data_IF_615436900659
#
_entry.id   IF_615436900659
#
_cell.length_a   1.000
_cell.length_b   1.000
_cell.length_c   1.000
_cell.angle_alpha   90.00
_cell.angle_beta   90.00
_cell.angle_gamma   90.00
#
_symmetry.space_group_name_H-M   'P 1'
#
loop_
_entity.id
_entity.type
_entity.pdbx_description
1 polymer ?
#
# COMPACT_ATOMS: atom_id res chain seq x y z
N UNK A 1 -3.59 -31.49 8.45
CA UNK A 1 -4.13 -30.19 8.07
C UNK A 1 -5.49 -30.33 7.62
N UNK A 2 -5.61 -30.58 6.35
CA UNK A 2 -6.80 -31.46 5.42
C UNK A 2 -7.67 -32.14 6.27
N UNK A 3 -7.60 -33.36 6.76
CA UNK A 3 -8.78 -34.18 7.26
C UNK A 3 -8.93 -33.48 8.90
N UNK A 4 -8.32 -32.33 9.39
CA UNK A 4 -8.54 -31.47 10.75
C UNK A 4 -9.48 -30.59 10.02
N UNK A 5 -9.66 -30.11 9.14
CA UNK A 5 -10.07 -29.00 8.57
C UNK A 5 -11.81 -29.83 8.00
N UNK A 6 -11.53 -30.67 7.71
CA UNK A 6 -12.50 -31.82 7.00
C UNK A 6 -13.58 -32.12 8.47
N UNK A 7 -12.91 -32.93 9.39
CA UNK A 7 -13.59 -32.96 10.63
C UNK A 7 -13.92 -32.37 11.58
N UNK A 8 -13.64 -31.22 11.57
CA UNK A 8 -14.45 -29.79 11.90
C UNK A 8 -15.71 -29.08 11.43
N UNK A 9 -15.30 -29.32 10.25
CA UNK A 9 -16.32 -28.59 9.16
C UNK A 9 -17.68 -29.83 9.46
N UNK A 10 -17.49 -30.80 9.43
CA UNK A 10 -18.69 -32.11 9.19
C UNK A 10 -18.63 -31.70 10.91
N UNK A 11 -18.23 -31.77 11.87
CA UNK A 11 -18.87 -31.75 13.56
C UNK A 11 -19.58 -30.41 13.27
N UNK A 12 -19.56 -29.49 12.68
CA UNK A 12 -20.09 -28.15 12.82
C UNK A 12 -21.50 -28.09 12.00
N UNK A 13 -21.32 -29.02 11.04
CA UNK A 13 -22.59 -29.31 10.51
C UNK A 13 -23.84 -30.00 11.03
N UNK A 14 -23.08 -31.29 11.83
CA UNK A 14 -24.04 -31.73 12.68
C UNK A 14 -24.52 -30.85 13.69
N UNK A 15 -23.93 -30.40 14.56
CA UNK A 15 -24.35 -29.18 15.36
C UNK A 15 -25.43 -28.31 14.96
N UNK A 16 -25.66 -27.98 13.42
CA UNK A 16 -26.40 -27.09 12.91
C UNK A 16 -28.01 -27.90 13.13
N UNK A 17 -29.15 -27.38 13.82
CA UNK A 17 -30.64 -27.88 13.56
C UNK A 17 -31.10 -28.30 11.81
N UNK A 18 -31.84 -28.97 11.65
CA UNK A 18 -32.36 -29.53 10.26
C UNK A 18 -33.28 -28.56 9.85
N UNK A 19 -33.06 -27.57 8.47
CA UNK A 19 -33.78 -26.70 8.10
C UNK A 19 -32.90 -25.63 7.90
N UNK A 20 -32.17 -25.61 8.91
CA UNK A 20 -31.48 -24.11 9.39
C UNK A 20 -31.14 -23.29 8.49
N UNK A 21 -31.27 -23.52 6.86
CA UNK A 21 -30.92 -23.02 5.43
C UNK A 21 -29.39 -22.31 5.37
N UNK A 22 -29.44 -21.58 4.36
CA UNK A 22 -28.46 -20.87 4.13
C UNK A 22 -27.27 -19.70 5.15
N UNK A 23 -28.23 -19.22 5.39
CA UNK A 23 -27.87 -18.34 6.45
C UNK A 23 -26.90 -18.92 7.67
N UNK A 24 -27.12 -20.40 7.83
CA UNK A 24 -26.43 -21.15 8.89
C UNK A 24 -25.06 -21.71 8.41
N UNK A 25 -25.20 -21.46 7.52
CA UNK A 25 -23.79 -21.90 6.88
C UNK A 25 -22.66 -20.61 6.92
N UNK A 26 -23.17 -19.12 6.59
CA UNK A 26 -22.52 -18.13 6.85
C UNK A 26 -21.75 -17.92 8.12
N UNK A 27 -22.06 -18.92 9.29
CA UNK A 27 -21.28 -18.59 10.50
C UNK A 27 -19.87 -19.93 10.12
N UNK A 28 -19.59 -20.55 9.14
CA UNK A 28 -18.77 -21.70 8.85
C UNK A 28 -17.80 -21.40 7.72
N UNK A 29 -18.58 -20.35 7.00
CA UNK A 29 -17.44 -19.86 6.11
C UNK A 29 -16.09 -19.95 6.03
N UNK A 30 -15.14 -19.59 7.37
CA UNK A 30 -13.94 -20.11 7.21
C UNK A 30 -13.60 -21.62 7.27
N UNK A 31 -14.42 -22.27 7.91
CA UNK A 31 -14.06 -23.88 7.55
C UNK A 31 -14.22 -24.35 6.37
N UNK A 32 -15.77 -24.03 5.74
CA UNK A 32 -16.23 -24.02 4.53
C UNK A 32 -14.95 -24.11 3.15
N UNK A 33 -14.24 -22.94 3.57
CA UNK A 33 -13.21 -22.08 2.75
C UNK A 33 -11.69 -23.73 2.76
N UNK A 34 -11.39 -23.34 3.85
CA UNK A 34 -10.27 -24.55 4.32
C UNK A 34 -10.86 -26.01 3.85
N UNK A 35 -11.83 -26.40 3.53
CA UNK A 35 -12.39 -27.51 2.70
C UNK A 35 -12.44 -27.62 1.38
N UNK A 36 -12.67 -26.66 0.93
CA UNK A 36 -12.40 -26.59 -0.94
C UNK A 36 -10.99 -26.77 -1.37
N UNK A 37 -10.58 -26.28 -0.90
CA UNK A 37 -8.61 -27.10 -1.07
C UNK A 37 -8.11 -28.58 -1.34
N UNK A 38 -9.37 -29.19 -0.52
CA UNK A 38 -9.06 -30.23 -0.17
C UNK A 38 -9.63 -31.56 -0.03
N UNK A 39 -10.72 -31.33 -0.85
CA UNK A 39 -11.93 -32.06 -1.71
C UNK A 39 -12.09 -31.78 -3.08
N UNK A 40 -11.74 -33.32 -3.93
CA UNK A 40 -12.06 -33.19 -5.14
C UNK A 40 -13.37 -33.84 -5.64
N UNK A 41 -13.45 -34.65 -4.33
CA UNK A 41 -14.55 -35.98 -4.44
C UNK A 41 -15.80 -35.44 -3.75
N UNK A 42 -16.80 -36.23 -4.19
CA UNK A 42 -18.29 -35.98 -3.25
C UNK A 42 -18.31 -36.90 -1.84
N UNK A 43 -17.79 -36.53 -0.81
CA UNK A 43 -18.04 -37.32 0.73
C UNK A 43 -19.91 -37.44 0.52
N UNK A 44 -20.78 -38.73 0.84
CA UNK A 44 -21.31 -38.94 1.06
C UNK A 44 -21.73 -38.60 2.53
N UNK A 45 -20.61 -38.23 3.93
CA UNK A 45 -21.38 -37.93 4.73
C UNK A 45 -21.55 -36.39 4.85
N UNK A 46 -20.95 -35.62 4.19
CA UNK A 46 -21.19 -34.27 3.98
C UNK A 46 -22.56 -33.94 2.96
N UNK A 47 -22.62 -35.06 1.77
CA UNK A 47 -23.69 -34.61 1.54
C UNK A 47 -25.18 -34.72 2.20
N UNK A 48 -25.12 -36.03 3.03
CA UNK A 48 -26.11 -36.68 3.70
C UNK A 48 -26.76 -35.20 4.56
N UNK A 49 -25.51 -34.25 5.36
CA UNK A 49 -25.64 -33.62 6.36
C UNK A 49 -26.25 -32.33 5.92
N UNK A 50 -25.37 -31.84 4.74
CA UNK A 50 -25.88 -30.70 3.81
C UNK A 50 -27.55 -31.20 3.63
N UNK A 51 -28.11 -32.15 2.88
CA UNK A 51 -29.31 -32.58 2.90
C UNK A 51 -30.50 -32.38 4.02
N UNK A 52 -30.03 -32.45 5.23
CA UNK A 52 -30.71 -32.66 6.33
C UNK A 52 -30.36 -31.04 6.69
N UNK A 53 -29.37 -30.13 6.19
CA UNK A 53 -29.64 -28.70 7.03
C UNK A 53 -29.90 -27.80 6.17
N UNK A 54 -29.85 -27.90 4.52
CA UNK A 54 -30.60 -27.28 3.52
C UNK A 54 -31.60 -27.28 2.83
N UNK A 55 -31.90 -29.00 2.46
CA UNK A 55 -32.91 -29.72 1.81
C UNK A 55 -34.38 -29.46 1.90
N UNK A 56 -35.12 -28.94 3.13
CA UNK A 56 -36.16 -28.56 3.72
C UNK A 56 -36.37 -27.38 3.08
N UNK A 57 -35.66 -26.83 2.69
CA UNK A 57 -35.49 -25.09 2.69
C UNK A 57 -35.02 -24.97 0.83
N UNK A 58 -34.21 -25.57 0.27
CA UNK A 58 -33.82 -25.72 -0.93
C UNK A 58 -33.92 -26.02 -1.80
N UNK A 59 -34.61 -27.66 -1.58
CA UNK A 59 -34.90 -28.63 -2.34
C UNK A 59 -34.46 -28.86 -3.07
N UNK A 60 -34.41 -28.93 -4.45
CA UNK A 60 -33.67 -29.59 -5.94
C UNK A 60 -32.17 -28.62 -6.08
N UNK A 61 -32.39 -27.50 -5.30
CA UNK A 61 -31.31 -26.40 -5.71
C UNK A 61 -30.03 -26.74 -4.55
N UNK A 62 -30.26 -27.57 -3.64
CA UNK A 62 -29.57 -27.87 -2.39
C UNK A 62 -28.00 -28.66 -3.01
N UNK A 63 -26.75 -28.27 -2.64
CA UNK A 63 -25.64 -28.16 -2.71
C UNK A 63 -25.38 -29.61 -2.32
N UNK A 64 -24.51 -30.69 -2.79
CA UNK A 64 -23.85 -31.87 -2.42
C UNK A 64 -22.51 -32.09 -2.47
N UNK A 65 -22.21 -30.69 -2.67
CA UNK A 65 -20.77 -30.89 -2.57
C UNK A 65 -19.96 -29.63 -1.63
N UNK A 66 -18.95 -29.84 -1.04
CA UNK A 66 -18.26 -28.78 -0.02
C UNK A 66 -18.30 -27.42 -0.90
N UNK A 67 -17.68 -27.09 -2.20
CA UNK A 67 -17.74 -26.00 -2.97
C UNK A 67 -18.92 -25.37 -3.21
N UNK A 68 -20.13 -25.96 -3.71
CA UNK A 68 -21.24 -25.65 -3.94
C UNK A 68 -21.95 -24.80 -2.55
N UNK A 69 -21.51 -25.71 -1.34
CA UNK A 69 -22.43 -25.37 0.18
C UNK A 69 -21.20 -23.95 0.45
N UNK A 70 -20.13 -23.94 -0.02
CA UNK A 70 -19.04 -22.49 0.38
C UNK A 70 -19.63 -21.20 -0.65
N UNK A 71 -20.09 -21.58 -1.68
CA UNK A 71 -20.36 -20.89 -2.83
C UNK A 71 -21.66 -20.09 -2.10
N UNK A 72 -22.31 -21.28 -2.05
CA UNK A 72 -23.95 -20.81 -1.68
C UNK A 72 -23.74 -20.17 0.09
N UNK A 73 -22.90 -20.53 0.49
CA UNK A 73 -23.05 -19.49 1.97
C UNK A 73 -22.00 -18.36 1.52
N UNK A 74 -21.31 -18.08 1.08
CA UNK A 74 -20.38 -16.30 0.12
C UNK A 74 -21.29 -15.91 -0.75
N UNK A 75 -22.29 -16.25 -1.23
CA UNK A 75 -22.92 -15.67 -2.27
C UNK A 75 -22.23 -15.38 -3.69
N UNK A 76 -21.11 -16.48 -3.76
CA UNK A 76 -21.00 -16.73 -5.08
C UNK A 76 -20.75 -17.91 -6.29
N UNK A 77 -20.79 -17.84 -7.18
CA UNK A 77 -20.33 -19.30 -7.65
C UNK A 77 -19.18 -20.41 -7.46
N UNK A 78 -19.59 -21.29 -7.77
CA UNK A 78 -18.61 -22.24 -7.13
C UNK A 78 -17.23 -22.50 -7.99
N UNK A 79 -17.54 -22.51 -9.39
CA UNK A 79 -16.22 -22.13 -9.93
C UNK A 79 -15.27 -20.88 -9.95
N UNK A 80 -15.95 -20.21 -9.44
CA UNK A 80 -15.43 -18.71 -9.24
C UNK A 80 -14.37 -18.95 -7.71
N UNK A 81 -15.24 -19.28 -7.13
CA UNK A 81 -14.41 -19.76 -5.40
C UNK A 81 -12.82 -20.76 -5.79
N UNK A 82 -13.20 -22.09 -6.43
CA UNK A 82 -12.47 -22.46 -6.86
C UNK A 82 -11.07 -21.83 -7.43
N UNK A 83 -11.84 -21.09 -8.44
CA UNK A 83 -10.44 -20.43 -8.87
C UNK A 83 -9.79 -19.46 -8.70
N UNK A 84 -10.16 -18.75 -7.38
CA UNK A 84 -9.92 -17.54 -6.80
C UNK A 84 -9.33 -17.32 -5.60
N UNK A 85 -9.75 -18.65 -4.93
CA UNK A 85 -8.93 -19.25 -3.18
C UNK A 85 -7.63 -19.40 -3.30
N UNK A 86 -7.30 -20.41 -3.88
CA UNK A 86 -6.25 -20.71 -3.72
C UNK A 86 -4.94 -19.38 -4.09
N UNK A 87 -4.83 -18.76 -5.26
CA UNK A 87 -4.42 -17.62 -5.59
C UNK A 87 -4.24 -16.76 -3.99
N UNK A 88 -5.96 -16.39 -3.88
CA UNK A 88 -6.05 -15.63 -2.13
C UNK A 88 -5.03 -15.68 -1.57
N UNK A 89 -5.13 -17.14 -0.97
CA UNK A 89 -4.16 -17.96 0.09
C UNK A 89 -2.94 -17.54 -0.54
N UNK A 90 -2.74 -18.31 -1.00
CA UNK A 90 -0.80 -18.26 -1.47
C UNK A 90 -0.28 -16.71 -1.66
N UNK A 91 -0.90 -15.87 -1.72
CA UNK A 91 -0.14 -14.44 -1.49
C UNK A 91 -1.10 -13.96 -0.13
N UNK A 92 -1.64 -14.47 0.75
CA UNK A 92 -1.89 -13.88 2.35
C UNK A 92 -0.89 -14.54 3.55
N UNK A 93 -0.12 -16.04 2.35
CA UNK A 93 0.92 -16.32 3.09
C UNK A 93 2.46 -15.61 3.24
N UNK A 94 2.24 -15.67 1.74
CA UNK A 94 3.48 -14.13 1.88
C UNK A 94 3.59 -13.01 1.79
N UNK A 95 2.46 -12.44 2.42
CA UNK A 95 1.97 -10.96 2.73
C UNK A 95 2.15 -11.38 4.32
N UNK A 96 1.75 -12.62 5.06
CA UNK A 96 1.68 -12.81 6.51
C UNK A 96 3.31 -13.32 6.53
N UNK A 97 3.95 -13.76 5.59
CA UNK A 97 5.51 -14.01 5.68
C UNK A 97 6.26 -12.56 6.12
N UNK A 98 6.03 -11.56 5.77
CA UNK A 98 6.54 -10.09 5.04
C UNK A 98 7.02 -9.82 6.58
N UNK A 99 8.46 -9.54 7.17
CA UNK A 99 9.32 -8.84 7.96
C UNK A 99 9.42 -7.82 8.14
N UNK A 100 9.99 -6.89 6.70
CA UNK A 100 10.32 -5.89 6.41
C UNK A 100 9.52 -5.09 5.43
N UNK A 101 9.51 -4.16 5.93
CA UNK A 101 8.30 -2.94 4.48
C UNK A 101 8.62 -2.55 3.72
N UNK A 102 10.38 -2.24 3.43
CA UNK A 102 10.95 -1.43 2.68
C UNK A 102 11.75 -2.39 1.62
N UNK A 103 11.25 -3.34 1.28
CA UNK A 103 12.08 -3.31 0.29
C UNK A 103 11.34 -4.14 -1.27
N UNK A 104 12.03 -4.31 -2.34
CA UNK A 104 11.60 -4.35 -3.55
C UNK A 104 10.69 -5.74 -4.07
N UNK A 105 11.08 -6.53 -3.14
CA UNK A 105 10.42 -7.97 -3.02
C UNK A 105 8.62 -7.53 -2.03
N UNK A 106 8.87 -7.07 -0.72
CA UNK A 106 8.31 -6.96 0.19
C UNK A 106 7.24 -5.52 -1.09
N UNK A 107 7.51 -4.85 -1.26
CA UNK A 107 6.54 -3.72 -2.52
C UNK A 107 6.07 -4.77 -3.52
N UNK A 108 6.89 -5.64 -4.22
CA UNK A 108 6.40 -6.80 -5.14
C UNK A 108 4.71 -7.39 -4.77
N UNK A 109 5.56 -7.95 -3.61
CA UNK A 109 4.28 -8.75 -3.35
C UNK A 109 2.87 -8.14 -2.69
N UNK A 110 2.80 -6.70 -1.87
CA UNK A 110 1.81 -5.76 -1.51
C UNK A 110 1.08 -4.84 -3.15
N UNK A 111 2.10 -5.35 -3.83
CA UNK A 111 1.33 -4.95 -5.28
C UNK A 111 0.85 -6.04 -5.83
N UNK A 112 1.30 -6.81 -5.66
CA UNK A 112 0.37 -8.15 -6.43
C UNK A 112 -0.81 -8.66 -6.43
N UNK A 113 -0.86 -8.57 -4.45
CA UNK A 113 -1.83 -8.45 -3.05
C UNK A 113 -2.95 -7.61 -3.73
N UNK A 114 -2.61 -6.08 -3.93
CA UNK A 114 -3.87 -5.03 -4.35
C UNK A 114 -4.12 -5.11 -5.11
N UNK A 115 -3.89 -5.56 -6.56
CA UNK A 115 -4.55 -5.95 -7.44
C UNK A 115 -5.47 -7.02 -7.86
N UNK A 116 -4.69 -8.42 -7.08
CA UNK A 116 -5.51 -9.26 -6.91
C UNK A 116 -7.02 -9.39 -6.08
N UNK A 117 -6.94 -8.39 -4.73
CA UNK A 117 -7.98 -7.32 -4.02
C UNK A 117 -9.33 -7.32 -4.79
N UNK A 118 -8.75 -6.00 -6.26
CA UNK A 118 -9.62 -5.33 -7.22
C UNK A 118 -10.38 -7.08 -7.61
N UNK A 119 -9.67 -7.92 -7.49
CA UNK A 119 -10.69 -9.08 -9.01
C UNK A 119 -11.38 -9.87 -8.06
N UNK A 120 -11.06 -9.95 -6.89
CA UNK A 120 -11.39 -10.81 -5.89
C UNK A 120 -12.86 -10.83 -5.95
N UNK A 121 -13.68 -12.12 -5.93
CA UNK A 121 -14.73 -12.04 -4.79
C UNK A 121 -14.95 -11.58 -3.49
N UNK A 122 -15.70 -11.27 -2.75
CA UNK A 122 -15.88 -10.93 -0.99
C UNK A 122 -16.24 -12.08 -0.69
N UNK A 123 -14.88 -13.16 0.13
CA UNK A 123 -14.38 -13.92 0.83
C UNK A 123 -14.17 -13.58 1.90
N UNK A 124 -13.88 -14.62 2.69
CA UNK A 124 -13.25 -14.19 3.94
C UNK A 124 -11.66 -14.36 3.93
N UNK A 125 -11.36 -15.11 3.09
CA UNK A 125 -9.90 -15.07 3.19
C UNK A 125 -9.07 -13.26 2.31
N UNK A 126 -10.04 -13.33 1.31
CA UNK A 126 -10.07 -11.97 0.94
C UNK A 126 -9.90 -10.69 1.85
N UNK A 127 -10.82 -10.94 3.05
CA UNK A 127 -11.02 -9.63 4.02
C UNK A 127 -9.56 -10.11 4.98
N UNK A 128 -9.20 -10.87 5.42
CA UNK A 128 -8.21 -11.11 6.06
C UNK A 128 -6.86 -10.45 5.32
N UNK A 129 -6.90 -10.79 4.06
CA UNK A 129 -6.12 -10.10 2.77
C UNK A 129 -5.83 -8.66 3.52
N UNK A 130 -6.87 -8.02 2.75
CA UNK A 130 -7.05 -6.87 3.39
C UNK A 130 -6.69 -6.40 4.42
N UNK A 131 -7.09 -6.78 5.77
CA UNK A 131 -7.01 -6.57 6.83
C UNK A 131 -5.11 -6.54 7.36
N UNK A 132 -4.14 -7.69 6.38
CA UNK A 132 -3.47 -7.76 6.46
C UNK A 132 -2.12 -7.18 5.78
N UNK A 133 -2.96 -6.70 4.77
CA UNK A 133 -1.92 -5.58 3.61
C UNK A 133 -2.33 -4.45 4.68
N UNK A 134 -3.06 -3.89 4.91
CA UNK A 134 -3.53 -2.79 5.17
C UNK A 134 -2.44 -2.71 6.75
N UNK A 135 -2.44 -3.47 7.79
CA UNK A 135 -1.54 -2.94 8.53
C UNK A 135 -0.28 -3.17 7.84
N UNK A 136 0.02 -3.64 7.26
CA UNK A 136 1.53 -3.70 6.13
C UNK A 136 1.86 -2.43 5.81
N UNK A 137 0.86 -1.45 5.06
CA UNK A 137 0.40 -0.14 4.62
C UNK A 137 0.97 0.65 5.53
N UNK A 138 0.52 0.76 6.56
CA UNK A 138 0.71 1.37 7.77
C UNK A 138 2.08 1.62 8.07
N UNK A 139 2.71 0.33 8.54
CA UNK A 139 3.89 0.18 8.43
C UNK A 139 5.12 0.56 7.49
N UNK A 140 4.76 0.33 6.13
CA UNK A 140 5.38 1.14 5.53
C UNK A 140 5.00 2.98 5.11
N UNK A 141 4.01 3.56 5.51
CA UNK A 141 4.29 4.83 6.02
C UNK A 141 4.76 5.60 6.60
N UNK A 142 4.93 4.39 8.07
CA UNK A 142 5.60 5.09 8.78
C UNK A 142 7.21 4.97 8.73
N UNK A 143 7.34 3.67 7.45
CA UNK A 143 8.91 3.61 7.45
C UNK A 143 9.36 4.56 6.70
N UNK A 144 8.53 5.13 5.46
CA UNK A 144 8.71 6.32 4.60
C UNK A 144 8.78 7.54 5.41
N UNK A 145 7.80 8.01 6.21
CA UNK A 145 7.70 9.05 6.83
C UNK A 145 8.90 9.65 8.10
N UNK A 146 9.85 7.64 8.50
CA UNK A 146 10.93 8.84 9.00
C UNK A 146 11.90 8.83 7.96
N UNK A 147 12.13 7.96 6.72
CA UNK A 147 13.05 8.25 5.56
C UNK A 147 13.20 9.73 5.13
N UNK A 148 11.76 10.94 4.82
CA UNK A 148 10.99 12.13 4.11
C UNK A 148 10.81 13.02 5.65
N UNK A 149 11.66 12.57 6.33
CA UNK A 149 11.34 13.59 7.88
C UNK A 149 12.14 14.96 7.21
N UNK A 150 10.71 16.06 7.33
CA UNK A 150 9.93 15.85 8.05
C UNK A 150 8.49 16.11 7.72
N UNK A 151 8.56 15.61 5.89
CA UNK A 151 7.61 15.23 4.94
C UNK A 151 6.32 14.08 5.69
N UNK A 152 5.33 14.39 6.13
CA UNK A 152 4.54 12.52 6.64
C UNK A 152 3.89 12.25 5.20
N UNK A 153 4.23 10.71 4.62
CA UNK A 153 3.95 9.98 3.72
C UNK A 153 2.57 9.41 4.19
N UNK A 154 1.44 9.75 3.27
CA UNK A 154 -0.13 9.19 4.13
C UNK A 154 0.22 7.68 3.55
N UNK A 155 -0.89 6.59 4.33
CA UNK A 155 -0.97 5.31 4.17
C UNK A 155 -1.50 4.76 3.13
N UNK A 156 -2.33 5.97 1.98
CA UNK A 156 -2.86 5.67 0.94
C UNK A 156 -1.92 5.90 -0.04
N UNK A 157 -0.15 7.06 0.07
CA UNK A 157 -0.02 7.19 -1.26
C UNK A 157 1.67 6.40 -0.79
N UNK A 158 1.67 5.35 -0.09
CA UNK A 158 2.57 4.76 0.84
C UNK A 158 3.09 3.69 -0.22
N UNK A 159 2.42 2.97 -0.94
CA UNK A 159 3.28 2.01 -2.01
C UNK A 159 3.18 2.57 -3.18
N UNK A 160 2.52 3.37 -3.89
CA UNK A 160 2.98 4.15 -4.48
C UNK A 160 4.80 4.84 -4.55
N UNK A 161 4.57 5.59 -3.60
CA UNK A 161 5.52 6.06 -3.25
C UNK A 161 6.78 5.05 -2.91
N UNK A 162 6.91 4.25 -2.41
CA UNK A 162 8.17 2.96 -2.36
C UNK A 162 7.91 2.38 -3.59
N UNK A 163 7.10 2.24 -4.65
CA UNK A 163 7.50 1.42 -5.75
C UNK A 163 8.03 2.68 -6.60
N UNK A 164 7.55 4.07 -6.79
CA UNK A 164 8.77 5.34 -7.69
C UNK A 164 9.98 5.08 -6.46
N UNK A 165 10.31 5.09 -5.30
CA UNK A 165 11.42 4.91 -4.89
C UNK A 165 12.54 3.87 -5.41
N UNK A 166 12.24 2.58 -5.68
CA UNK A 166 12.41 1.84 -6.10
C UNK A 166 12.65 1.37 -7.72
N UNK A 167 12.26 2.87 -8.38
CA UNK A 167 12.43 2.59 -10.20
C UNK A 167 10.99 2.38 -10.15
N UNK A 168 10.13 1.67 -9.69
CA UNK A 168 8.88 1.50 -10.39
C UNK A 168 7.59 2.16 -10.50
N UNK A 169 7.60 2.41 -11.77
CA UNK A 169 5.83 3.28 -11.92
C UNK A 169 6.45 4.92 -11.82
N UNK A 170 5.33 6.00 -11.91
CA UNK A 170 5.22 7.08 -11.84
C UNK A 170 5.46 7.80 -10.73
N UNK A 171 6.28 8.88 -10.70
CA UNK A 171 6.24 9.72 -9.36
C UNK A 171 5.18 9.69 -8.84
N UNK A 172 4.53 9.79 -7.38
CA UNK A 172 3.66 9.75 -6.98
C UNK A 172 3.51 12.06 -6.67
N UNK A 173 1.94 11.88 -6.17
CA UNK A 173 1.94 13.56 -6.14
C UNK A 173 2.93 13.88 -4.99
N UNK A 174 3.26 14.84 -4.68
CA UNK A 174 4.38 15.77 -3.90
C UNK A 174 5.62 15.09 -4.02
N UNK A 175 6.20 14.28 -5.14
CA UNK A 175 7.48 13.22 -4.83
C UNK A 175 8.72 14.29 -4.95
N UNK A 176 8.40 15.74 -5.94
CA UNK A 176 9.47 16.50 -5.99
C UNK A 176 9.73 17.24 -4.35
N UNK A 177 8.53 17.16 -3.33
CA UNK A 177 8.69 17.41 -1.71
C UNK A 177 9.20 16.60 -1.19
N UNK A 178 9.43 14.98 -1.34
CA UNK A 178 9.81 14.10 -0.93
C UNK A 178 11.61 13.98 -1.56
N UNK A 179 11.88 14.55 -2.38
CA UNK A 179 12.92 14.28 -2.96
C UNK A 179 13.66 15.66 -2.33
N UNK A 180 12.91 17.25 -2.14
CA UNK A 180 13.82 17.90 -2.12
C UNK A 180 13.94 18.07 -0.50
N UNK A 181 13.00 17.03 0.25
CA UNK A 181 13.16 16.86 1.85
C UNK A 181 14.82 15.77 2.06
N UNK A 182 14.84 15.03 1.23
CA UNK A 182 15.56 13.93 1.25
C UNK A 182 17.01 15.04 1.29
N UNK A 183 16.95 15.66 -0.10
CA UNK A 183 18.07 16.45 -0.18
C UNK A 183 18.77 17.37 0.57
N UNK A 184 17.69 18.34 1.20
CA UNK A 184 17.85 18.69 2.63
C UNK A 184 18.22 18.27 3.96
N UNK A 185 17.65 17.08 4.15
CA UNK A 185 18.50 16.18 5.41
C UNK A 185 19.95 15.99 4.80
N UNK A 186 20.13 14.99 3.86
CA UNK A 186 21.28 14.68 3.43
C UNK A 186 22.07 16.05 3.97
N UNK A 187 21.62 17.18 3.69
CA UNK A 187 22.82 18.32 3.07
C UNK A 187 22.60 18.80 4.26
N UNK A 188 22.10 18.97 5.71
CA UNK A 188 21.73 19.62 7.11
C UNK A 188 22.74 18.38 7.85
N UNK A 189 22.55 17.26 7.26
CA UNK A 189 23.50 15.98 8.01
C UNK A 189 25.12 16.17 7.46
N UNK A 190 25.33 16.82 6.56
CA UNK A 190 26.34 17.37 5.87
C UNK A 190 26.86 18.43 6.18
N UNK A 191 26.17 19.58 6.45
CA UNK A 191 25.77 20.72 6.73
C UNK A 191 25.44 21.47 8.14
N UNK A 192 26.38 21.83 8.89
CA UNK A 192 25.34 22.65 10.50
C UNK A 192 24.93 23.66 9.99
N UNK A 193 23.03 23.00 9.94
CA UNK A 193 21.97 23.66 9.59
C UNK A 193 21.36 24.53 11.17
N UNK A 194 21.64 25.66 11.82
CA UNK A 194 20.81 25.74 12.91
C UNK A 194 19.15 25.29 12.70
N UNK A 195 18.77 24.92 13.56
CA UNK A 195 16.86 24.50 13.84
C UNK A 195 15.74 25.88 12.89
N UNK A 196 16.07 26.63 12.79
CA UNK A 196 15.68 27.88 12.70
C UNK A 196 15.43 27.72 11.14
N UNK A 197 16.51 27.56 10.36
CA UNK A 197 16.67 27.85 8.49
C UNK A 197 16.07 26.33 8.12
N UNK A 198 16.06 25.20 8.72
CA UNK A 198 15.29 24.17 8.65
C UNK A 198 13.79 24.13 8.81
N UNK A 199 12.94 24.45 9.60
CA UNK A 199 12.19 25.06 9.64
C UNK A 199 11.69 26.26 8.50
N UNK A 200 12.02 27.25 8.10
CA UNK A 200 11.54 27.82 7.26
C UNK A 200 11.92 27.06 5.91
N UNK A 201 12.66 26.16 5.52
CA UNK A 201 12.97 25.46 4.41
C UNK A 201 11.52 24.62 4.18
N UNK A 202 11.01 24.01 5.23
CA UNK A 202 9.96 22.96 5.32
C UNK A 202 8.80 23.97 4.78
N UNK A 203 8.57 24.97 5.46
CA UNK A 203 7.45 26.08 5.25
C UNK A 203 7.28 25.97 3.91
N UNK A 204 8.98 26.38 3.21
CA UNK A 204 8.09 27.07 1.84
C UNK A 204 8.40 25.43 0.85
N UNK A 205 8.39 24.54 0.99
CA UNK A 205 8.17 23.09 0.72
C UNK A 205 7.02 22.64 0.43
N UNK A 206 6.84 22.93 1.59
CA UNK A 206 4.97 22.83 1.55
C UNK A 206 3.86 24.04 0.60
N UNK A 207 4.48 25.09 0.94
CA UNK A 207 3.96 26.24 0.02
C UNK A 207 3.90 26.14 -1.40
N UNK A 208 5.18 25.52 -1.57
CA UNK A 208 5.89 25.52 -3.04
C UNK A 208 4.72 24.43 -3.66
N UNK A 209 4.64 22.99 -2.85
CA UNK A 209 3.56 21.71 -3.26
C UNK A 209 1.77 22.45 -3.23
N UNK A 210 1.43 23.29 -2.80
CA UNK A 210 0.20 23.81 -2.82
C UNK A 210 -0.03 24.75 -4.03
N UNK A 211 1.18 25.33 -4.63
CA UNK A 211 1.11 26.29 -5.64
C UNK A 211 1.83 25.97 -6.99
N UNK A 212 1.79 24.50 -7.16
CA UNK A 212 2.11 23.81 -7.83
C UNK A 212 2.36 24.22 -10.02
N UNK A 213 0.53 24.30 -9.82
CA UNK A 213 -0.11 24.66 -10.88
C UNK A 213 -0.05 26.04 -11.41
N UNK A 214 0.38 26.87 -10.14
CA UNK A 214 0.95 28.45 -10.53
C UNK A 214 2.17 28.88 -11.54
N UNK A 215 2.01 29.61 -12.54
CA UNK A 215 3.42 29.85 -13.18
C UNK A 215 4.75 30.23 -12.57
N UNK A 216 4.54 30.60 -11.10
CA UNK A 216 5.21 31.21 -10.23
C UNK A 216 6.42 29.59 -9.87
N UNK A 217 6.26 28.55 -10.35
CA UNK A 217 6.55 27.30 -9.52
C UNK A 217 8.43 27.36 -10.77
N UNK A 218 8.55 28.01 -11.60
CA UNK A 218 10.07 27.72 -11.77
C UNK A 218 10.77 28.75 -11.66
N UNK A 219 9.95 29.86 -10.83
CA UNK A 219 11.28 31.22 -10.29
C UNK A 219 11.60 30.77 -8.76
N UNK A 220 10.40 30.13 -7.75
CA UNK A 220 11.12 29.60 -6.94
C UNK A 220 12.14 28.28 -6.83
N UNK A 221 12.05 27.43 -8.27
CA UNK A 221 13.24 26.30 -8.34
C UNK A 221 14.42 27.28 -8.35
N UNK A 222 14.36 28.27 -9.57
CA UNK A 222 15.57 29.64 -9.56
C UNK A 222 15.91 30.25 -8.35
N UNK A 223 14.88 30.36 -7.51
CA UNK A 223 15.29 30.91 -5.70
C UNK A 223 16.00 29.91 -4.83
N UNK A 224 15.51 28.54 -5.07
CA UNK A 224 16.27 27.50 -4.29
C UNK A 224 17.90 27.54 -5.06
N UNK A 225 18.26 26.85 -6.15
CA UNK A 225 18.97 27.13 -7.12
C UNK A 225 20.09 28.07 -6.77
N UNK A 226 19.68 29.67 -6.67
CA UNK A 226 20.43 30.81 -6.36
C UNK A 226 20.92 30.25 -4.70
N UNK A 227 19.74 30.47 -3.65
CA UNK A 227 20.28 30.36 -2.62
C UNK A 227 21.43 29.09 -2.18
N UNK A 228 21.38 27.45 -2.79
CA UNK A 228 22.27 26.54 -3.03
C UNK A 228 23.57 27.08 -2.34
N UNK A 229 24.68 28.18 -3.23
CA UNK A 229 25.50 28.78 -3.23
C UNK A 229 26.51 29.05 -2.12
N UNK A 230 24.89 29.44 -1.44
CA UNK A 230 24.98 30.47 -0.08
C UNK A 230 24.95 29.67 1.24
N UNK A 231 24.68 28.51 0.85
CA UNK A 231 24.42 27.52 2.20
C UNK A 231 25.30 26.74 2.49
N UNK A 232 26.16 26.17 0.92
CA UNK A 232 27.14 25.35 1.01
C UNK A 232 28.86 25.94 1.41
N UNK A 233 29.75 25.81 1.43
CA UNK A 233 30.90 26.39 1.54
C UNK A 233 31.65 26.28 0.01
N UNK A 234 31.83 27.26 -0.46
CA UNK A 234 32.31 26.87 -1.99
C UNK A 234 33.49 26.62 -1.92
N UNK A 235 33.43 24.96 -1.93
CA UNK A 235 34.79 23.81 -2.93
C UNK A 235 33.93 24.09 -4.90
N UNK A 236 34.70 24.32 -5.52
CA UNK A 236 34.75 24.10 -6.82
C UNK A 236 33.98 23.24 -7.03
N UNK A 237 33.46 23.21 -7.83
CA UNK A 237 32.44 21.73 -7.97
C UNK A 237 33.51 20.99 -9.25
N UNK A 238 33.68 19.90 -9.39
CA UNK A 238 34.11 18.98 -10.26
C UNK A 238 34.32 19.19 -11.74
N UNK A 239 35.02 18.76 -12.10
CA UNK A 239 35.28 19.36 -13.52
C UNK A 239 34.26 18.79 -14.84
N UNK A 240 33.62 17.64 -14.17
CA UNK A 240 32.34 17.44 -15.19
C UNK A 240 31.58 18.18 -15.34
N UNK A 241 31.24 19.09 -14.53
CA UNK A 241 29.55 20.46 -14.17
C UNK A 241 30.43 21.80 -15.02
N UNK A 242 31.86 22.04 -15.11
CA UNK A 242 32.22 23.10 -16.12
C UNK A 242 31.51 23.51 -17.58
N UNK A 243 31.19 22.15 -18.14
CA UNK A 243 30.75 22.36 -19.65
C UNK A 243 29.28 22.71 -19.34
N UNK A 244 28.89 22.77 -18.70
CA UNK A 244 27.38 23.47 -18.05
C UNK A 244 27.21 24.77 -17.71
N UNK A 245 28.35 25.53 -16.95
CA UNK A 245 28.52 26.89 -16.55
C UNK A 245 28.90 27.97 -17.11
N UNK A 246 29.16 27.87 -18.55
CA UNK A 246 29.37 28.32 -19.53
C UNK A 246 28.40 29.62 -20.02
N UNK A 247 28.04 30.24 -19.26
CA UNK A 247 27.81 31.51 -19.80
C UNK A 247 27.81 32.92 -18.59
N UNK A 248 28.59 33.41 -18.48
CA UNK A 248 28.60 34.65 -17.36
C UNK A 248 28.39 35.74 -18.07
N UNK A 249 27.29 36.41 -17.50
CA UNK A 249 26.79 37.65 -17.31
C UNK A 249 27.60 38.55 -16.30
N UNK A 250 28.64 39.08 -16.15
CA UNK A 250 29.17 40.13 -14.94
C UNK A 250 27.98 41.20 -14.40
N UNK A 251 27.29 41.06 -13.45
CA UNK A 251 26.98 42.11 -12.31
C UNK A 251 27.31 42.11 -11.46
N UNK A 252 28.12 43.27 -10.58
CA UNK A 252 28.94 43.70 -9.53
C UNK A 252 27.87 43.72 -8.69
N UNK A 253 28.18 43.43 -7.27
CA UNK A 253 27.94 43.61 -6.26
C UNK A 253 26.88 44.68 -5.58
N UNK A 254 26.06 45.10 -5.07
CA UNK A 254 25.58 46.14 -4.30
C UNK A 254 24.50 45.15 -3.11
N UNK A 255 25.12 45.70 -1.65
CA UNK A 255 24.48 45.10 -0.45
C UNK A 255 22.55 46.04 -0.59
N UNK A 256 21.51 45.35 -1.21
CA UNK A 256 20.04 46.10 -0.63
C UNK A 256 19.94 45.44 0.82
N UNK A 257 19.67 46.34 1.54
CA UNK A 257 19.64 45.80 3.23
C UNK A 257 17.76 44.83 3.68
N UNK A 258 17.90 43.78 4.53
CA UNK A 258 17.09 43.08 4.62
C UNK A 258 15.55 43.98 5.17
N UNK A 259 15.62 45.31 5.53
CA UNK A 259 14.54 46.07 5.69
C UNK A 259 13.57 46.46 4.50
N UNK A 260 14.25 46.47 3.10
CA UNK A 260 13.71 47.09 1.90
C UNK A 260 12.73 45.78 1.31
N UNK A 261 12.74 44.79 1.74
CA UNK A 261 12.56 44.12 1.37
C UNK A 261 10.82 43.26 1.83
N UNK A 262 10.69 43.77 3.30
CA UNK A 262 9.24 43.40 3.34
C UNK A 262 8.52 44.46 3.74
N UNK A 263 8.63 45.36 3.09
CA UNK A 263 7.37 46.30 2.73
C UNK A 263 7.12 46.71 1.48
N UNK A 264 5.96 45.90 0.89
CA UNK A 264 5.32 46.29 -0.02
C UNK A 264 3.99 44.93 0.35
N UNK A 265 2.78 45.86 0.15
CA UNK A 265 1.50 44.89 0.22
C UNK A 265 0.99 44.75 -0.71
#
# INVERSE_FOLDING_TARGET
MVEAARTALLQSLRALPRGAGPGALRGLTDLLEAAVDADDDVDLCFRDELIRILGPVMGEDTPVTVEDAAACAMGVEAKVLVATLPALRAVLAEVRGLKVCFTREAVGVLSRAEALLQEAPVLRTREELEVALSALRVRLAAELSRLHAPVPVAVGDALPTARWLLGDGPPPRGSAVLELARGLDDFCRRAPLAGSDLEALRVLARRADAERETPGWPLLLERLRTLRPRLLPQKSLSPLYRSLAASETRISPAPVSLDALLSVR
#
